data_IF_343444405846
#
_entry.id   IF_343444405846
#
_cell.length_a   1.000
_cell.length_b   1.000
_cell.length_c   1.000
_cell.angle_alpha   90.00
_cell.angle_beta   90.00
_cell.angle_gamma   90.00
#
_symmetry.space_group_name_H-M   'P 1'
#
loop_
_entity.id
_entity.type
_entity.pdbx_description
1 polymer ?
#
# COMPACT_ATOMS: atom_id res chain seq x y z
N UNK A 1 4.07 -11.73 11.27
CA UNK A 1 4.35 -10.75 9.98
C UNK A 1 6.11 -10.86 9.90
N UNK A 2 6.56 -10.52 8.51
CA UNK A 2 7.95 -9.91 8.14
C UNK A 2 8.10 -8.60 8.10
N UNK A 3 8.93 -8.65 8.49
CA UNK A 3 9.34 -6.94 8.64
C UNK A 3 10.75 -6.71 7.16
N UNK A 4 9.98 -4.81 6.60
CA UNK A 4 10.67 -5.10 6.01
C UNK A 4 12.45 -4.00 6.57
N UNK A 5 13.11 -4.84 5.69
CA UNK A 5 14.80 -4.36 6.34
C UNK A 5 15.44 -3.66 5.50
N UNK A 6 15.05 -3.14 4.49
CA UNK A 6 15.89 -2.80 3.35
C UNK A 6 14.79 -1.85 2.56
N UNK A 7 15.32 -0.87 1.81
CA UNK A 7 14.61 -0.17 0.93
C UNK A 7 14.64 -1.12 -0.70
N UNK A 8 13.86 -1.35 -0.92
CA UNK A 8 13.52 -1.87 -2.50
C UNK A 8 12.01 -1.33 -3.23
N UNK A 9 12.54 -1.08 -4.45
CA UNK A 9 11.44 -0.80 -5.42
C UNK A 9 11.34 -1.71 -6.54
N UNK A 10 9.89 -2.14 -6.66
CA UNK A 10 9.15 -3.12 -7.48
C UNK A 10 9.01 -2.52 -8.39
N UNK A 11 8.50 -2.92 -9.94
CA UNK A 11 7.94 -2.19 -10.36
C UNK A 11 7.49 -3.17 -11.57
N UNK A 12 5.96 -3.37 -11.66
CA UNK A 12 5.49 -4.08 -12.85
C UNK A 12 5.13 -3.36 -14.08
N UNK A 13 6.03 -3.77 -14.61
CA UNK A 13 6.30 -3.03 -16.48
C UNK A 13 6.26 -3.95 -17.36
N UNK A 14 5.16 -4.81 -17.17
CA UNK A 14 4.83 -5.81 -18.23
C UNK A 14 3.26 -5.05 -19.29
N UNK A 15 3.34 -5.15 -20.68
CA UNK A 15 1.98 -4.41 -20.75
C UNK A 15 0.88 -5.61 -21.59
N UNK A 16 1.11 -6.68 -20.69
CA UNK A 16 -0.19 -7.30 -20.83
C UNK A 16 -1.05 -7.38 -19.71
N UNK A 17 -0.19 -6.50 -18.62
CA UNK A 17 -0.89 -6.34 -17.40
C UNK A 17 -1.59 -4.92 -17.83
N UNK A 18 -3.27 -4.75 -16.95
CA UNK A 18 -4.04 -3.27 -17.23
C UNK A 18 -3.34 -1.87 -16.82
N UNK A 19 -2.36 -2.51 -16.18
CA UNK A 19 -1.48 -0.89 -15.40
C UNK A 19 0.02 -1.53 -14.60
N UNK A 20 0.73 -0.13 -14.85
CA UNK A 20 1.96 0.29 -14.35
C UNK A 20 2.10 -0.13 -13.49
N UNK A 21 2.73 -0.99 -12.30
CA UNK A 21 2.91 -0.53 -10.87
C UNK A 21 4.68 -0.14 -10.24
N UNK A 22 4.57 0.85 -9.36
CA UNK A 22 5.69 0.92 -8.84
C UNK A 22 5.25 0.68 -7.26
N UNK A 23 5.77 0.22 -6.52
CA UNK A 23 5.49 -0.12 -5.23
C UNK A 23 7.35 0.09 -4.94
N UNK A 24 7.14 0.81 -3.22
CA UNK A 24 8.35 1.13 -2.69
C UNK A 24 8.04 0.58 -1.47
N UNK A 25 9.21 -0.12 -0.99
CA UNK A 25 8.99 -0.66 0.12
C UNK A 25 10.41 -0.19 1.13
N UNK A 26 9.58 0.41 2.01
CA UNK A 26 10.50 1.31 3.26
C UNK A 26 10.55 0.60 4.55
N UNK A 27 12.21 0.75 4.84
CA UNK A 27 11.95 -0.10 6.46
C UNK A 27 12.06 1.14 7.47
N UNK A 28 11.55 0.60 8.68
CA UNK A 28 11.00 1.61 9.58
C UNK A 28 12.49 2.68 10.21
N UNK A 29 11.99 4.11 10.75
CA UNK A 29 12.97 5.25 10.88
C UNK A 29 13.26 5.80 9.70
N UNK A 30 14.26 6.69 10.63
CA UNK A 30 15.30 7.70 8.94
C UNK A 30 15.50 6.81 7.91
N UNK A 31 15.29 7.46 6.61
CA UNK A 31 16.03 6.76 5.61
C UNK A 31 17.80 7.02 5.34
N UNK A 32 18.28 6.90 5.42
CA UNK A 32 19.84 6.42 5.23
C UNK A 32 20.14 8.10 4.07
N UNK A 33 18.92 8.71 3.17
CA UNK A 33 19.18 9.07 1.83
C UNK A 33 17.87 10.18 2.05
N UNK A 34 18.52 11.31 2.24
CA UNK A 34 17.09 12.54 2.75
C UNK A 34 16.25 12.35 1.64
N UNK A 35 16.77 12.41 0.41
CA UNK A 35 15.66 12.37 -0.73
C UNK A 35 14.50 11.51 -0.57
N UNK A 36 15.11 10.50 0.08
CA UNK A 36 13.97 9.05 0.14
C UNK A 36 12.98 9.54 1.23
N UNK A 37 13.34 10.36 2.71
CA UNK A 37 12.59 11.07 3.21
C UNK A 37 11.68 12.30 2.70
N UNK A 38 12.15 12.83 2.32
CA UNK A 38 11.44 14.06 1.27
C UNK A 38 9.96 13.17 0.45
N UNK A 39 10.76 12.02 -0.08
CA UNK A 39 9.60 11.76 -1.36
C UNK A 39 8.51 10.89 -0.31
N UNK A 40 8.78 10.27 0.77
CA UNK A 40 7.78 9.32 1.68
C UNK A 40 8.18 9.94 3.17
N UNK A 41 7.67 10.58 3.16
CA UNK A 41 7.32 11.38 4.59
C UNK A 41 6.71 10.45 5.64
N UNK A 42 7.77 9.72 6.40
CA UNK A 42 7.16 8.39 7.58
C UNK A 42 6.12 9.22 8.23
N UNK A 43 6.42 10.67 8.86
CA UNK A 43 5.92 11.45 9.65
C UNK A 43 4.09 11.28 9.39
N UNK A 44 4.09 11.40 7.67
CA UNK A 44 2.48 11.39 7.64
C UNK A 44 1.92 10.25 7.48
N UNK A 45 2.35 9.18 8.33
CA UNK A 45 1.79 7.78 8.53
C UNK A 45 1.40 7.59 9.54
N UNK A 46 -0.03 7.77 10.03
CA UNK A 46 -0.40 7.44 11.19
C UNK A 46 -0.94 5.88 11.69
N UNK A 47 -0.80 5.03 11.01
CA UNK A 47 -1.10 3.27 11.62
C UNK A 47 0.47 3.31 11.94
N UNK A 48 0.55 2.18 12.98
CA UNK A 48 1.52 1.91 13.35
C UNK A 48 2.50 1.36 11.94
N UNK A 49 3.42 1.18 11.89
CA UNK A 49 5.08 1.31 10.85
C UNK A 49 6.17 0.71 12.10
N UNK A 50 5.85 0.22 12.49
CA UNK A 50 7.33 -0.39 13.54
C UNK A 50 8.11 -1.63 12.98
N UNK A 51 7.22 -2.21 11.29
CA UNK A 51 7.76 -3.32 10.71
C UNK A 51 8.36 -2.76 9.36
N UNK A 52 7.97 -1.59 8.89
CA UNK A 52 8.03 -0.65 7.75
C UNK A 52 6.92 -0.30 7.48
N UNK A 53 6.81 0.29 5.55
CA UNK A 53 5.55 0.64 4.89
C UNK A 53 5.81 0.80 3.37
N UNK A 54 5.07 0.43 2.68
CA UNK A 54 5.28 0.38 1.93
C UNK A 54 4.18 1.65 0.73
N UNK A 55 4.50 2.18 0.35
CA UNK A 55 4.00 3.23 -0.97
C UNK A 55 3.98 2.70 -2.46
N UNK A 56 2.62 2.64 -2.65
CA UNK A 56 2.14 2.41 -4.52
C UNK A 56 1.63 3.82 -5.34
N UNK A 57 2.20 3.68 -6.55
CA UNK A 57 1.88 4.53 -7.43
C UNK A 57 1.26 3.21 -8.85
N UNK A 58 -0.16 3.52 -9.09
CA UNK A 58 -0.96 2.70 -9.98
C UNK A 58 -1.00 3.91 -10.88
N UNK A 59 -0.68 2.99 -12.35
CA UNK A 59 -0.93 4.43 -13.12
C UNK A 59 -1.21 3.26 -15.19
N UNK A 60 -2.48 4.01 -15.90
CA UNK A 60 -2.10 3.28 -17.26
C UNK A 60 -0.76 3.51 -17.79
N UNK A 61 -0.68 2.36 -18.68
CA UNK A 61 0.57 2.67 -19.52
C UNK A 61 0.69 4.01 -20.32
N UNK A 62 -0.43 5.24 -20.55
CA UNK A 62 -0.20 6.25 -21.00
C UNK A 62 -0.47 7.43 -19.94
N UNK A 63 0.27 6.98 -18.82
CA UNK A 63 0.54 8.12 -17.73
C UNK A 63 -0.63 8.36 -16.97
N UNK A 64 -1.73 7.73 -17.29
CA UNK A 64 -3.06 8.09 -16.35
C UNK A 64 -3.17 7.63 -14.82
N UNK A 65 -3.52 8.69 -14.02
CA UNK A 65 -3.37 7.85 -12.56
C UNK A 65 -4.41 7.03 -12.14
N UNK A 66 -4.02 6.33 -11.97
CA UNK A 66 -5.06 4.58 -11.43
C UNK A 66 -5.32 4.96 -10.18
N UNK A 67 -4.33 4.41 -8.93
CA UNK A 67 -4.61 4.81 -7.89
C UNK A 67 -3.27 5.21 -7.25
N UNK A 68 -3.35 5.42 -5.87
CA UNK A 68 -2.19 5.47 -5.16
C UNK A 68 -2.05 5.08 -3.74
N UNK A 69 -1.47 4.32 -2.89
CA UNK A 69 -2.00 3.78 -1.65
C UNK A 69 -0.62 3.91 -0.74
N UNK A 70 -0.74 3.77 0.71
CA UNK A 70 0.04 3.70 1.52
C UNK A 70 -0.39 2.78 2.74
N UNK A 71 0.39 1.55 2.94
CA UNK A 71 0.13 0.81 3.84
C UNK A 71 1.65 1.26 4.93
N UNK A 72 1.15 0.37 6.06
CA UNK A 72 2.05 -0.02 7.07
C UNK A 72 1.77 -0.89 8.22
N UNK A 73 2.99 -1.71 8.90
CA UNK A 73 2.61 -2.67 9.30
C UNK A 73 3.48 -2.35 10.86
N UNK A 74 2.97 -3.14 11.98
CA UNK A 74 3.52 -3.52 13.19
C UNK A 74 3.39 -4.83 13.27
N UNK A 75 3.97 -5.45 14.41
CA UNK A 75 4.16 -7.07 14.68
C UNK A 75 3.00 -7.53 14.30
N UNK A 76 1.46 -7.17 14.65
CA UNK A 76 0.62 -7.62 14.89
C UNK A 76 -0.32 -7.98 13.18
N UNK A 77 -0.41 -7.06 12.50
CA UNK A 77 -0.81 -6.48 11.06
C UNK A 77 -0.47 -5.27 10.17
N UNK A 78 -1.12 -5.42 8.99
CA UNK A 78 -0.18 -4.48 8.37
C UNK A 78 -2.13 -3.72 8.91
N UNK A 79 -1.64 -2.20 7.96
CA UNK A 79 -2.99 -1.44 8.09
C UNK A 79 -2.88 -0.42 6.66
N UNK A 80 -3.95 -0.28 6.01
CA UNK A 80 -3.68 1.05 5.08
C UNK A 80 -3.67 2.33 5.86
N UNK A 81 -2.94 3.10 5.53
CA UNK A 81 -3.11 4.31 6.19
C UNK A 81 -3.82 5.60 4.92
N UNK A 82 -3.81 5.35 3.67
CA UNK A 82 -4.50 5.80 2.27
C UNK A 82 -4.59 5.59 1.49
N UNK A 83 -5.96 5.55 1.09
CA UNK A 83 -5.99 4.68 -0.72
C UNK A 83 -7.20 6.08 -1.16
N UNK A 84 -6.22 6.35 -2.23
CA UNK A 84 -7.07 6.78 -3.72
C UNK A 84 -6.96 5.86 -4.63
N UNK A 85 -8.53 6.25 -4.88
CA UNK A 85 -8.76 4.96 -6.44
C UNK A 85 -9.33 5.71 -7.64
N UNK A 86 -9.04 6.15 -8.33
CA UNK A 86 -9.64 7.33 -9.82
C UNK A 86 -10.51 6.38 -9.96
N UNK A 87 -12.08 7.61 -9.57
CA UNK A 87 -13.85 6.84 -10.17
C UNK A 87 -13.66 5.81 -11.21
N UNK A 88 -12.98 6.28 -12.20
CA UNK A 88 -13.36 5.41 -13.44
C UNK A 88 -12.59 4.02 -13.39
N UNK A 89 -11.49 3.55 -12.55
CA UNK A 89 -11.07 2.61 -12.30
C UNK A 89 -11.55 1.97 -10.63
N UNK A 90 -11.95 2.44 -10.13
CA UNK A 90 -12.78 1.87 -8.97
C UNK A 90 -14.00 0.46 -9.28
N UNK A 91 -14.21 -0.19 -8.51
CA UNK A 91 -14.88 -1.85 -8.32
C UNK A 91 -14.18 -2.49 -9.67
N UNK A 92 -13.30 -2.30 -10.22
CA UNK A 92 -11.93 -3.48 -10.58
C UNK A 92 -11.18 -4.35 -10.24
N UNK A 93 -11.13 -4.50 -9.05
CA UNK A 93 -10.51 -5.25 -7.63
C UNK A 93 -9.03 -4.50 -7.69
N UNK A 94 -8.97 -2.96 -8.13
CA UNK A 94 -7.63 -2.62 -7.61
C UNK A 94 -7.20 -2.52 -6.67
N UNK A 95 -8.54 -1.81 -5.18
CA UNK A 95 -7.97 -1.77 -4.29
C UNK A 95 -8.01 -3.04 -3.68
N UNK A 96 -8.00 -4.05 -3.94
CA UNK A 96 -8.08 -5.91 -3.40
C UNK A 96 -6.74 -6.14 -4.05
N UNK A 97 -6.65 -6.31 -4.92
CA UNK A 97 -4.98 -6.47 -5.46
C UNK A 97 -3.84 -5.41 -4.36
N UNK A 98 -3.99 -4.16 -4.13
CA UNK A 98 -3.14 -3.34 -2.96
C UNK A 98 -3.04 -3.74 -1.93
N UNK A 99 -4.43 -4.24 -1.20
CA UNK A 99 -4.53 -5.05 -0.01
C UNK A 99 -3.58 -6.47 0.14
N UNK A 100 -3.93 -7.11 -0.54
CA UNK A 100 -3.51 -8.73 -1.11
C UNK A 100 -2.03 -8.52 -1.32
N UNK A 101 -1.00 -7.59 -2.25
CA UNK A 101 0.14 -7.22 -2.08
C UNK A 101 1.02 -6.89 -0.56
N UNK A 102 0.43 -5.94 -0.39
CA UNK A 102 0.39 -5.80 1.13
C UNK A 102 0.51 -7.10 2.28
N UNK A 103 -0.54 -7.45 2.41
CA UNK A 103 -0.90 -8.99 3.11
C UNK A 103 0.74 -9.60 2.66
N UNK A 104 0.91 -9.88 1.50
CA UNK A 104 2.22 -10.26 0.90
C UNK A 104 3.07 -10.21 1.48
N UNK A 105 3.90 -8.92 1.12
CA UNK A 105 4.87 -8.51 1.23
C UNK A 105 5.45 -8.82 3.00
N UNK A 106 4.26 -8.06 3.84
CA UNK A 106 4.30 -8.60 5.40
C UNK A 106 4.38 -10.14 5.79
N UNK A 107 3.78 -11.01 5.13
CA UNK A 107 3.54 -12.09 5.25
C UNK A 107 2.56 -12.03 6.48
N UNK A 108 1.56 -11.37 6.93
CA UNK A 108 0.09 -11.67 7.37
C UNK A 108 -0.77 -10.83 7.32
N UNK A 109 -2.03 -10.70 8.30
CA UNK A 109 -3.40 -9.76 8.06
C UNK A 109 -3.14 -8.35 7.54
N UNK A 110 -4.02 -8.36 6.90
CA UNK A 110 -4.36 -6.65 6.96
C UNK A 110 -5.44 -6.14 6.90
N UNK A 111 -5.98 -5.58 7.77
CA UNK A 111 -6.92 -5.09 9.04
C UNK A 111 -7.72 -4.08 8.37
N UNK A 112 -8.71 -3.52 8.29
CA UNK A 112 -9.74 -2.09 8.34
C UNK A 112 -8.26 -1.14 10.00
N UNK A 113 -7.80 -0.11 9.79
CA UNK A 113 -7.78 0.95 9.83
C UNK A 113 -8.86 1.48 10.71
N UNK A 114 -8.22 2.51 11.57
CA UNK A 114 -9.15 3.58 12.57
C UNK A 114 -9.75 4.32 11.73
N UNK A 115 -8.62 5.06 10.82
CA UNK A 115 -8.55 5.87 9.75
C UNK A 115 -9.79 5.89 8.30
N UNK A 116 -10.71 5.23 8.27
CA UNK A 116 -11.58 4.87 7.65
C UNK A 116 -12.21 5.90 6.59
N UNK A 117 -12.34 6.19 5.89
CA UNK A 117 -13.50 7.08 4.83
C UNK A 117 -14.61 6.26 4.76
N UNK A 118 -15.55 6.87 4.26
CA UNK A 118 -16.85 5.77 4.11
C UNK A 118 -16.83 5.09 2.71
N UNK A 119 -15.72 5.49 1.54
CA UNK A 119 -15.36 4.70 0.66
C UNK A 119 -14.72 3.38 0.87
N UNK A 120 -13.99 3.21 2.71
CA UNK A 120 -13.10 2.04 2.58
C UNK A 120 -13.73 1.36 3.64
N UNK A 121 -14.91 2.12 4.82
CA UNK A 121 -16.10 1.13 4.92
C UNK A 121 -16.98 0.72 4.02
N UNK A 122 -17.17 1.02 3.21
CA UNK A 122 -17.86 0.55 2.02
C UNK A 122 -17.72 -0.75 1.18
N UNK A 123 -15.85 -0.41 1.05
CA UNK A 123 -15.11 -1.65 0.81
C UNK A 123 -15.01 -2.77 1.61
N UNK A 124 -14.69 -2.13 2.68
CA UNK A 124 -14.83 -3.55 4.10
C UNK A 124 -15.20 -4.80 4.05
N UNK A 125 -16.94 -3.76 3.71
CA UNK A 125 -18.37 -4.29 3.79
C UNK A 125 -18.28 -5.05 4.97
N UNK A 126 -18.26 -5.12 6.16
CA UNK A 126 -17.90 -6.05 7.48
C UNK A 126 -17.17 -6.92 7.44
N UNK A 127 -15.76 -7.46 6.18
CA UNK A 127 -14.52 -8.34 6.60
C UNK A 127 -13.66 -7.51 7.64
N UNK A 128 -13.12 -8.36 7.93
CA UNK A 128 -12.42 -8.19 9.73
C UNK A 128 -10.79 -8.00 9.24
N UNK A 129 -10.13 -9.17 8.12
CA UNK A 129 -9.11 -9.24 7.38
C UNK A 129 -9.16 -9.60 6.03
N UNK A 130 -7.71 -9.41 5.16
CA UNK A 130 -7.73 -9.62 3.92
C UNK A 130 -6.33 -10.19 4.07
N UNK A 131 -6.16 -11.44 3.77
CA UNK A 131 -4.77 -12.30 3.50
C UNK A 131 -4.34 -12.60 1.56
N UNK A 132 -3.38 -12.11 1.92
CA UNK A 132 -2.73 -12.94 -0.02
C UNK A 132 -3.22 -14.47 0.37
N UNK A 133 -4.02 -14.90 -0.57
CA UNK A 133 -4.47 -16.41 -0.89
C UNK A 133 -3.13 -17.13 -1.05
#
# INVERSE_FOLDING_TARGET
MKPITKLEMYEIDDPAEPYRVVMWCLPPGPPEDPRIGERFPEGSIEVPKSFGAIWFDVSTWQGGFVAQATFAADADAVRCDTITVNEAHRMKGVATQLYETASGVFQGPVIPSDNQTPDAVAFWGGRTQILRP
#
